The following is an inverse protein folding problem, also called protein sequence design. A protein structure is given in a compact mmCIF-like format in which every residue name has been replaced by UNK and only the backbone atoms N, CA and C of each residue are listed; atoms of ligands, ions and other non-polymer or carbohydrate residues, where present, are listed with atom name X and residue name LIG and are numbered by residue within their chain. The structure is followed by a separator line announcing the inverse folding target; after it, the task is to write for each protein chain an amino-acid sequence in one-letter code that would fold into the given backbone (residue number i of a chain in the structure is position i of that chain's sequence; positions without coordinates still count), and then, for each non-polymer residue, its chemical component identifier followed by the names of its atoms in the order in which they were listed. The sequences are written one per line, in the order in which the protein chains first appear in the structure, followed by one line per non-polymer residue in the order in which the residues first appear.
data_IF_887721629985
#
_entry.id   IF_887721629985
#
_cell.length_a   1.000
_cell.length_b   1.000
_cell.length_c   1.000
_cell.angle_alpha   90.00
_cell.angle_beta   90.00
_cell.angle_gamma   90.00
#
_symmetry.space_group_name_H-M   'P 1'
#
loop_
_entity.id
_entity.type
_entity.pdbx_description
1 polymer ?
#
# COMPACT_ATOMS: atom_id res chain seq x y z
N UNK A 1 -7.46 1.81 -14.69
CA UNK A 1 -6.26 2.43 -14.81
C UNK A 1 -6.74 3.62 -15.15
N UNK A 2 -8.04 4.13 -15.34
CA UNK A 2 -7.90 5.40 -15.51
C UNK A 2 -7.24 6.80 -14.10
N UNK A 3 -7.85 6.54 -13.03
CA UNK A 3 -6.87 6.86 -12.23
C UNK A 3 -5.58 6.85 -11.84
N UNK A 4 -5.04 5.97 -12.43
CA UNK A 4 -3.69 6.07 -12.73
C UNK A 4 -2.77 6.98 -13.48
N UNK A 5 -3.74 6.76 -14.48
CA UNK A 5 -3.20 7.66 -16.24
C UNK A 5 -3.58 9.16 -15.23
N UNK A 6 -4.67 10.03 -14.88
CA UNK A 6 -5.10 11.04 -14.17
C UNK A 6 -3.73 11.42 -12.90
N UNK A 7 -3.62 11.14 -12.13
CA UNK A 7 -2.77 11.08 -11.11
C UNK A 7 -1.21 11.36 -12.18
N UNK A 8 -0.82 10.26 -12.29
CA UNK A 8 0.32 10.61 -13.38
C UNK A 8 0.57 11.82 -14.01
N UNK A 9 -0.56 12.28 -15.11
CA UNK A 9 -0.64 13.50 -15.76
C UNK A 9 -0.22 15.02 -14.65
N UNK A 10 -1.61 15.07 -13.60
CA UNK A 10 -1.64 15.61 -12.57
C UNK A 10 -0.44 16.38 -11.55
N UNK A 11 0.85 14.91 -11.35
CA UNK A 11 1.76 15.21 -11.29
C UNK A 11 3.10 15.74 -11.95
N UNK A 12 2.69 15.03 -13.13
CA UNK A 12 3.60 15.74 -14.38
C UNK A 12 3.58 16.80 -14.12
N UNK A 13 2.18 17.39 -14.37
CA UNK A 13 2.03 18.56 -14.22
C UNK A 13 2.52 20.05 -13.10
N UNK A 14 2.18 18.86 -11.86
CA UNK A 14 2.84 20.02 -10.74
C UNK A 14 4.14 19.92 -11.39
N UNK A 15 4.94 18.93 -11.69
CA UNK A 15 6.27 19.06 -11.48
C UNK A 15 7.30 19.97 -12.79
N UNK A 16 6.38 19.66 -13.53
CA UNK A 16 6.89 20.71 -14.93
C UNK A 16 6.60 22.35 -14.62
N UNK A 17 5.14 22.56 -14.23
CA UNK A 17 4.42 23.72 -14.39
C UNK A 17 4.85 24.82 -12.53
N UNK A 18 4.98 24.08 -11.63
CA UNK A 18 4.97 24.36 -10.44
C UNK A 18 6.32 24.35 -9.57
N UNK A 19 6.75 23.29 -9.37
CA UNK A 19 8.16 22.47 -8.91
C UNK A 19 9.09 22.99 -10.29
N UNK A 20 9.11 23.01 -11.58
CA UNK A 20 10.47 23.21 -12.07
C UNK A 20 11.28 22.39 -11.97
N UNK A 21 11.03 21.21 -11.79
CA UNK A 21 11.95 19.89 -11.53
C UNK A 21 12.34 19.33 -12.80
N UNK A 22 12.08 19.34 -13.26
CA UNK A 22 11.66 19.08 -14.92
C UNK A 22 11.66 19.65 -15.94
N UNK A 23 12.57 19.48 -16.60
CA UNK A 23 13.32 21.03 -18.06
C UNK A 23 12.37 20.56 -19.16
N UNK A 24 12.19 19.09 -19.53
CA UNK A 24 11.51 18.83 -20.83
C UNK A 24 10.91 17.25 -20.03
N UNK A 25 10.09 16.85 -21.30
CA UNK A 25 9.72 15.77 -21.28
C UNK A 25 9.94 14.77 -22.76
N UNK A 26 10.94 13.69 -22.47
CA UNK A 26 11.14 12.77 -23.91
C UNK A 26 10.02 11.55 -23.89
N UNK A 27 9.94 11.28 -25.23
CA UNK A 27 8.89 10.29 -25.59
C UNK A 27 9.10 9.25 -24.61
N UNK A 28 10.40 8.41 -24.33
CA UNK A 28 11.34 7.18 -23.21
C UNK A 28 11.13 7.03 -22.75
N UNK A 29 11.32 8.59 -21.51
CA UNK A 29 10.60 8.94 -19.99
C UNK A 29 9.33 9.39 -20.02
N UNK A 30 8.59 9.45 -20.52
CA UNK A 30 7.08 9.97 -20.41
C UNK A 30 6.12 8.52 -20.53
N UNK A 31 6.97 7.43 -21.55
CA UNK A 31 6.48 5.89 -21.56
C UNK A 31 7.04 5.20 -20.32
N UNK A 32 8.51 5.86 -19.30
CA UNK A 32 8.58 4.72 -18.75
C UNK A 32 7.65 5.86 -17.01
N UNK A 33 7.49 6.70 -17.08
CA UNK A 33 7.05 7.28 -16.24
C UNK A 33 4.96 7.03 -16.01
N UNK A 34 4.76 6.58 -17.49
CA UNK A 34 3.18 6.54 -17.39
C UNK A 34 3.10 4.71 -17.20
N UNK A 35 4.19 4.06 -17.53
CA UNK A 35 4.26 2.55 -17.82
C UNK A 35 4.71 1.76 -16.03
N UNK A 36 5.16 2.97 -15.43
CA UNK A 36 5.64 1.76 -14.32
C UNK A 36 5.44 3.14 -13.33
N UNK A 37 4.79 4.11 -13.22
CA UNK A 37 4.42 5.04 -12.16
C UNK A 37 5.32 5.45 -11.43
N UNK A 38 6.29 6.18 -12.19
CA UNK A 38 7.80 7.09 -12.16
C UNK A 38 7.72 8.53 -12.02
N UNK A 39 6.12 8.95 -12.54
CA UNK A 39 6.04 10.55 -12.12
C UNK A 39 6.04 10.92 -11.22
N UNK A 40 5.77 10.17 -9.99
CA UNK A 40 5.50 10.92 -8.80
C UNK A 40 5.77 9.70 -7.50
N UNK A 41 7.02 9.91 -6.43
CA UNK A 41 7.25 9.02 -5.08
C UNK A 41 6.28 8.01 -5.32
N UNK A 42 4.94 7.66 -5.06
CA UNK A 42 4.13 6.87 -4.51
C UNK A 42 3.39 6.17 -5.72
N UNK A 43 3.67 6.80 -6.97
CA UNK A 43 2.69 6.44 -7.99
C UNK A 43 2.93 4.69 -8.85
N UNK A 44 4.45 4.62 -8.61
CA UNK A 44 4.80 3.21 -8.60
C UNK A 44 4.15 1.95 -8.37
N UNK A 45 3.08 2.01 -6.85
CA UNK A 45 2.63 0.94 -6.21
C UNK A 45 1.33 0.60 -7.03
N UNK A 46 0.67 1.61 -7.57
CA UNK A 46 -0.35 1.65 -8.22
C UNK A 46 -0.48 1.23 -9.72
N UNK A 47 1.05 1.17 -10.11
CA UNK A 47 1.61 0.41 -11.19
C UNK A 47 1.91 -1.26 -10.89
N UNK A 48 2.27 -1.20 -9.68
CA UNK A 48 2.40 -2.94 -9.39
C UNK A 48 1.46 -3.63 -8.73
N UNK A 49 0.15 -2.27 -8.43
CA UNK A 49 -1.41 -3.15 -8.51
C UNK A 49 -1.95 -3.57 -9.63
N UNK A 50 -1.70 -2.35 -10.78
CA UNK A 50 -1.99 -2.95 -12.09
C UNK A 50 -1.39 -4.36 -12.48
N UNK A 51 -0.55 -4.56 -12.48
CA UNK A 51 0.56 -5.57 -12.67
C UNK A 51 -0.27 -7.00 -12.15
N UNK A 52 -0.32 -6.80 -11.08
CA UNK A 52 -1.08 -7.97 -10.14
C UNK A 52 -2.33 -8.27 -10.76
N UNK A 53 -3.01 -7.15 -10.78
CA UNK A 53 -4.50 -7.38 -11.41
C UNK A 53 -4.63 -8.24 -12.55
N UNK A 54 -3.08 -7.75 -13.69
CA UNK A 54 -2.96 -8.75 -15.19
C UNK A 54 -2.40 -9.96 -14.84
N UNK A 55 -1.84 -9.91 -13.90
CA UNK A 55 -1.34 -11.36 -13.81
C UNK A 55 -2.22 -12.41 -13.08
N UNK A 56 -3.09 -11.54 -12.11
CA UNK A 56 -4.21 -12.25 -11.10
C UNK A 56 -4.97 -13.75 -11.53
N UNK A 57 -5.87 -12.97 -13.28
CA UNK A 57 -6.35 -14.79 -13.53
C UNK A 57 -4.95 -15.94 -13.52
N UNK A 58 -4.02 -15.98 -13.64
CA UNK A 58 -2.96 -16.77 -13.90
C UNK A 58 -2.64 -17.00 -12.71
N UNK A 59 -2.33 -16.51 -11.92
CA UNK A 59 -1.99 -16.24 -9.99
C UNK A 59 -3.74 -17.39 -9.39
N UNK A 60 -4.81 -17.15 -9.99
CA UNK A 60 -5.68 -17.62 -9.64
C UNK A 60 -5.88 -18.93 -9.69
N UNK A 61 -5.49 -19.58 -11.30
CA UNK A 61 -5.97 -20.63 -11.96
C UNK A 61 -4.84 -21.32 -11.60
N UNK A 62 -3.88 -21.12 -11.03
CA UNK A 62 -2.09 -21.99 -10.05
C UNK A 62 -2.87 -22.28 -8.97
N UNK A 63 -3.29 -21.36 -8.02
CA UNK A 63 -3.57 -21.42 -6.81
C UNK A 63 -4.49 -22.28 -6.76
N UNK A 64 -6.10 -22.50 -7.27
CA UNK A 64 -7.00 -23.34 -7.65
C UNK A 64 -6.63 -24.66 -7.91
N UNK A 65 -5.70 -25.12 -8.69
CA UNK A 65 -5.45 -26.14 -8.73
C UNK A 65 -4.19 -26.63 -7.85
N UNK A 66 -3.32 -26.26 -7.31
CA UNK A 66 -2.32 -26.63 -6.65
C UNK A 66 -2.67 -26.09 -5.15
N UNK A 67 -3.60 -25.34 -4.81
CA UNK A 67 -3.83 -24.97 -3.09
C UNK A 67 -2.59 -25.36 -2.53
N UNK A 68 -1.61 -24.67 -2.34
CA UNK A 68 -0.73 -24.42 -1.34
C UNK A 68 -0.76 -24.07 -0.16
N UNK A 69 -0.41 -25.25 0.90
CA UNK A 69 -0.32 -25.08 2.13
C UNK A 69 0.71 -23.62 2.75
N UNK A 70 0.22 -23.22 3.80
CA UNK A 70 1.16 -21.75 4.09
C UNK A 70 2.40 -21.98 3.90
N UNK A 71 3.21 -22.88 4.25
CA UNK A 71 4.68 -23.52 3.84
C UNK A 71 5.42 -23.11 2.55
N UNK A 72 4.03 -24.10 1.84
CA UNK A 72 4.36 -24.03 0.40
C UNK A 72 4.00 -22.98 -0.49
N UNK A 73 3.45 -21.66 0.30
CA UNK A 73 3.39 -20.66 -0.19
C UNK A 73 4.47 -19.35 0.18
N UNK A 74 4.80 -19.83 1.42
CA UNK A 74 6.08 -19.23 1.24
C UNK A 74 6.98 -19.67 0.51
N UNK A 75 7.55 -20.86 0.29
CA UNK A 75 8.61 -21.47 -0.30
C UNK A 75 8.28 -21.28 -1.73
N UNK A 76 7.34 -21.07 -2.16
CA UNK A 76 6.69 -20.84 -3.91
C UNK A 76 7.58 -18.88 -4.04
N UNK A 77 6.59 -18.59 -3.38
CA UNK A 77 6.60 -17.12 -3.66
C UNK A 77 8.02 -16.54 -2.94
N UNK A 78 8.76 -16.59 -1.59
CA UNK A 78 9.64 -16.56 -1.66
C UNK A 78 11.02 -16.67 -2.20
N UNK A 79 10.89 -17.90 -3.00
CA UNK A 79 11.67 -18.63 -4.21
C UNK A 79 11.53 -17.69 -5.49
N UNK A 80 10.72 -17.08 -5.65
CA UNK A 80 10.16 -16.19 -6.47
C UNK A 80 10.83 -14.87 -6.02
N UNK A 81 10.96 -14.61 -5.54
CA UNK A 81 11.56 -12.88 -4.85
C UNK A 81 12.82 -12.94 -5.05
N UNK A 82 14.01 -13.88 -4.40
CA UNK A 82 15.12 -14.57 -3.83
C UNK A 82 15.77 -14.85 -5.59
N UNK A 83 14.67 -15.59 -6.46
CA UNK A 83 15.53 -14.67 -7.77
C UNK A 83 15.38 -14.24 -8.65
N UNK A 84 14.25 -13.38 -8.06
CA UNK A 84 13.83 -12.03 -8.81
C UNK A 84 15.25 -11.19 -8.50
N UNK A 85 15.50 -11.00 -7.45
CA UNK A 85 16.43 -10.13 -6.45
C UNK A 85 17.95 -10.48 -7.26
N UNK A 86 18.05 -11.38 -7.52
CA UNK A 86 19.17 -12.24 -7.83
C UNK A 86 19.84 -11.79 -9.35
N UNK A 87 18.29 -12.05 -10.10
CA UNK A 87 18.61 -11.43 -11.80
C UNK A 87 18.49 -10.01 -11.77
N UNK A 88 17.69 -9.64 -10.73
CA UNK A 88 17.88 -7.92 -10.68
C UNK A 88 18.94 -7.73 -10.72
N UNK A 89 20.14 -8.04 -9.54
CA UNK A 89 21.42 -7.31 -9.28
C UNK A 89 22.19 -7.74 -9.79
N UNK A 90 22.43 -8.94 -10.75
CA UNK A 90 23.20 -9.23 -11.93
C UNK A 90 22.68 -8.60 -13.05
N UNK A 91 21.66 -8.67 -13.32
CA UNK A 91 21.03 -8.30 -14.89
C UNK A 91 20.39 -7.06 -15.33
N UNK A 92 19.09 -7.53 -14.58
CA UNK A 92 17.48 -6.45 -14.94
C UNK A 92 18.07 -4.93 -14.16
N UNK A 93 18.93 -4.81 -13.30
CA UNK A 93 19.24 -3.34 -13.07
C UNK A 93 20.13 -2.98 -13.56
N UNK A 94 21.16 -3.06 -14.49
CA UNK A 94 21.84 -2.51 -15.74
C UNK A 94 21.10 -2.04 -16.73
N UNK A 95 20.15 -2.70 -17.24
CA UNK A 95 19.15 -1.81 -17.97
C UNK A 95 17.55 -1.35 -17.80
N UNK A 96 17.61 -1.34 -16.26
CA UNK A 96 16.28 -0.95 -15.70
C UNK A 96 16.07 -0.75 -14.58
N UNK A 97 16.72 0.40 -13.66
CA UNK A 97 16.45 0.71 -12.73
C UNK A 97 15.45 0.88 -11.55
N UNK A 98 14.48 0.62 -12.12
CA UNK A 98 13.10 1.08 -11.54
C UNK A 98 12.43 -0.86 -10.89
N UNK A 99 13.26 -1.05 -10.72
CA UNK A 99 13.05 -2.79 -9.92
C UNK A 99 11.93 -2.75 -8.95
N UNK A 100 11.74 -2.07 -8.08
CA UNK A 100 10.90 -1.75 -6.86
C UNK A 100 9.47 -1.16 -7.54
N UNK A 101 8.94 -1.05 -8.61
CA UNK A 101 8.21 -1.21 -9.40
C UNK A 101 7.47 -2.23 -10.31
N UNK A 102 8.15 -3.41 -9.96
CA UNK A 102 8.05 -4.33 -10.43
C UNK A 102 6.91 -5.53 -9.65
N UNK A 103 6.26 -5.79 -10.03
CA UNK A 103 5.50 -7.29 -9.02
C UNK A 103 6.34 -8.14 -8.32
N UNK A 104 7.41 -8.79 -9.01
CA UNK A 104 8.46 -9.76 -8.37
C UNK A 104 9.43 -9.27 -7.40
N UNK A 105 9.09 -8.13 -7.43
CA UNK A 105 10.08 -7.03 -6.10
C UNK A 105 9.20 -7.76 -4.54
N UNK A 106 7.80 -7.79 -4.84
CA UNK A 106 6.90 -7.94 -3.92
C UNK A 106 6.44 -9.68 -3.70
N UNK A 107 7.18 -10.29 -4.58
CA UNK A 107 5.96 -11.58 -4.47
C UNK A 107 5.89 -12.27 -3.31
N UNK A 108 6.82 -12.11 -2.58
CA UNK A 108 7.13 -12.87 -0.94
C UNK A 108 5.65 -12.35 -0.30
N UNK A 109 5.40 -10.69 0.30
CA UNK A 109 4.20 -10.36 0.84
C UNK A 109 2.90 -11.02 0.40
N UNK A 110 2.74 -10.54 -1.34
CA UNK A 110 2.02 -11.35 -1.91
C UNK A 110 1.30 -12.76 -1.98
N UNK A 111 2.30 -13.19 -1.97
CA UNK A 111 2.19 -14.63 -1.79
C UNK A 111 1.32 -15.48 -0.11
N UNK A 112 1.83 -14.61 0.87
CA UNK A 112 1.11 -14.77 2.08
C UNK A 112 -0.04 -13.98 2.33
N UNK A 113 -0.30 -12.72 1.62
CA UNK A 113 -1.68 -12.32 1.33
C UNK A 113 -2.69 -13.50 0.82
N UNK A 114 -2.08 -13.67 -0.18
CA UNK A 114 -3.06 -14.93 -1.68
C UNK A 114 -3.38 -16.07 -0.26
N UNK A 115 -2.63 -16.74 0.36
CA UNK A 115 -2.16 -17.62 1.25
C UNK A 115 -3.83 -17.38 2.36
N UNK A 116 -3.67 -16.19 3.31
CA UNK A 116 -4.75 -15.77 3.87
C UNK A 116 -6.21 -15.55 3.18
N UNK A 117 -5.61 -14.86 1.92
CA UNK A 117 -7.41 -14.70 1.27
C UNK A 117 -8.25 -15.99 0.75
N UNK A 118 -7.63 -17.14 0.42
CA UNK A 118 -8.15 -18.65 0.09
C UNK A 118 -8.75 -19.14 1.47
N UNK A 119 -7.69 -18.30 3.01
CA UNK A 119 -7.85 -19.73 3.55
C UNK A 119 -8.54 -19.01 5.08
N UNK A 120 -9.33 -18.05 5.08
CA UNK A 120 -10.18 -17.04 6.50
C UNK A 120 -10.76 -17.83 6.87
N UNK A 121 -11.71 -18.84 6.21
CA UNK A 121 -12.37 -20.23 7.49
C UNK A 121 -11.47 -20.54 8.97
N UNK A 122 -9.74 -20.56 8.55
CA UNK A 122 -9.04 -21.11 9.47
C UNK A 122 -8.37 -20.17 10.09
N UNK A 123 -8.80 -18.70 9.93
CA UNK A 123 -7.37 -17.67 10.50
C UNK A 123 -7.46 -17.67 12.15
N UNK A 124 -8.88 -18.24 12.65
CA UNK A 124 -8.82 -18.40 14.71
C UNK A 124 -7.83 -19.16 14.73
N UNK A 125 -7.93 -20.39 14.11
CA UNK A 125 -7.30 -21.66 14.62
C UNK A 125 -5.27 -21.17 14.58
N UNK A 126 -5.61 -21.17 13.55
CA UNK A 126 -4.09 -20.97 12.89
C UNK A 126 -3.39 -19.25 14.04
N UNK A 127 -4.07 -18.21 13.80
CA UNK A 127 -3.28 -17.29 14.58
C UNK A 127 -3.18 -17.49 16.14
N UNK A 128 -4.24 -18.26 16.52
CA UNK A 128 -4.49 -18.78 18.23
C UNK A 128 -2.70 -19.95 18.42
N UNK A 129 -2.77 -20.83 17.00
CA UNK A 129 -1.28 -21.39 17.49
C UNK A 129 0.02 -20.63 17.02
N UNK A 130 -0.14 -19.90 16.50
CA UNK A 130 1.50 -19.72 15.45
C UNK A 130 1.24 -17.72 15.92
N UNK A 131 0.61 -17.30 17.22
CA UNK A 131 0.81 -16.05 17.43
C UNK A 131 2.26 -15.15 17.38
N UNK A 132 2.46 -16.16 18.68
CA UNK A 132 3.38 -15.73 19.33
C UNK A 132 4.91 -15.82 18.27
N UNK A 133 4.84 -16.90 17.85
CA UNK A 133 6.03 -17.17 16.36
C UNK A 133 5.87 -15.51 15.57
N UNK A 134 4.88 -15.28 14.88
CA UNK A 134 4.96 -14.27 14.31
C UNK A 134 5.08 -12.72 14.71
N UNK A 135 4.77 -12.88 16.04
CA UNK A 135 4.90 -11.67 16.99
C UNK A 135 6.55 -11.58 17.25
N UNK A 136 6.55 -12.70 17.77
CA UNK A 136 8.80 -12.99 17.75
C UNK A 136 9.43 -12.30 16.24
N UNK A 137 8.42 -13.06 15.80
CA UNK A 137 9.40 -13.01 14.00
C UNK A 137 9.05 -11.44 13.72
N UNK A 138 8.38 -10.77 13.35
CA UNK A 138 8.09 -9.45 13.42
C UNK A 138 9.15 -8.71 14.28
N UNK A 139 8.79 -8.79 15.28
CA UNK A 139 10.24 -7.67 16.26
C UNK A 139 11.34 -8.15 15.52
N UNK A 140 11.75 -9.47 16.15
CA UNK A 140 13.16 -10.51 15.77
C UNK A 140 13.71 -9.06 13.91
N UNK A 141 12.91 -9.76 13.04
CA UNK A 141 12.84 -8.66 11.73
C UNK A 141 13.20 -7.85 11.72
N UNK A 142 12.18 -6.92 12.66
CA UNK A 142 12.08 -5.15 12.66
C UNK A 142 13.28 -4.61 13.27
N UNK A 143 13.89 -5.40 14.64
CA UNK A 143 14.69 -4.85 14.87
C UNK A 143 16.34 -4.54 14.12
N UNK A 144 16.23 -6.26 13.44
CA UNK A 144 17.28 -6.35 12.63
C UNK A 144 16.79 -5.23 11.32
N UNK A 145 15.95 -5.09 10.83
CA UNK A 145 16.07 -3.72 9.80
C UNK A 145 16.29 -2.58 9.97
N UNK A 146 15.88 -2.48 11.14
CA UNK A 146 16.01 -0.94 11.58
C UNK A 146 17.81 -0.65 12.37
N UNK A 147 18.20 -1.93 12.59
CA UNK A 147 19.64 -2.13 12.86
C UNK A 147 20.73 -1.74 11.53
N UNK A 148 20.06 -2.27 10.78
CA UNK A 148 21.01 -2.47 9.38
C UNK A 148 20.40 -1.01 8.36
N UNK A 149 19.37 -0.44 8.56
CA UNK A 149 19.33 0.93 8.26
C UNK A 149 19.61 2.19 8.95
N UNK A 150 20.04 2.18 10.29
CA UNK A 150 21.05 2.94 10.89
C UNK A 150 22.37 2.79 11.09
N UNK A 151 23.31 1.25 10.15
CA UNK A 151 24.18 1.42 9.51
C UNK A 151 24.37 1.83 8.53
N UNK A 152 23.78 1.88 7.97
CA UNK A 152 23.39 2.15 6.28
C UNK A 152 23.62 3.84 6.33
N UNK A 153 22.99 4.64 7.17
CA UNK A 153 22.97 5.67 7.47
C UNK A 153 24.69 6.03 8.30
N UNK A 154 25.24 5.26 8.91
CA UNK A 154 26.38 5.90 9.52
C UNK A 154 27.63 5.55 8.19
N UNK A 155 27.15 5.29 7.17
CA UNK A 155 28.15 5.16 5.83
C UNK A 155 28.63 3.35 5.79
N UNK A 156 28.04 2.81 6.11
CA UNK A 156 28.60 1.46 6.99
C UNK A 156 27.88 0.30 5.48
N UNK A 157 29.34 -0.33 4.41
CA UNK A 157 28.94 -0.92 3.53
C UNK A 157 27.66 -2.38 4.37
N UNK A 158 26.44 -2.35 4.12
CA UNK A 158 25.55 -3.39 4.02
C UNK A 158 25.35 -3.97 2.51
N UNK A 159 25.08 -5.41 3.61
CA UNK A 159 24.53 -6.45 1.71
C UNK A 159 23.08 -5.89 1.94
N UNK A 160 22.75 -6.11 0.23
CA UNK A 160 21.75 -5.10 0.01
C UNK A 160 20.42 -6.37 0.22
N UNK A 161 21.06 -7.67 0.10
CA UNK A 161 20.32 -8.79 0.12
C UNK A 161 19.69 -9.12 1.21
N UNK A 162 20.59 -9.21 2.19
CA UNK A 162 19.76 -9.39 4.10
C UNK A 162 19.22 -8.19 4.33
N UNK A 163 19.46 -6.90 3.68
CA UNK A 163 18.50 -5.38 4.51
C UNK A 163 17.07 -5.81 3.32
N UNK A 164 16.93 -5.72 2.42
CA UNK A 164 15.67 -6.55 1.71
C UNK A 164 15.28 -7.89 2.30
N UNK A 165 15.84 -8.57 2.41
CA UNK A 165 14.85 -10.30 3.00
C UNK A 165 14.84 -9.81 4.57
N UNK A 166 15.49 -8.85 5.30
CA UNK A 166 14.78 -8.24 6.44
C UNK A 166 13.71 -7.39 6.48
N UNK A 167 13.57 -6.67 5.36
CA UNK A 167 12.35 -5.81 5.10
C UNK A 167 11.21 -6.19 5.04
N UNK A 168 11.53 -7.46 4.00
CA UNK A 168 10.34 -8.52 3.31
C UNK A 168 9.60 -9.70 4.10
N UNK A 169 10.83 -9.68 5.28
CA UNK A 169 10.07 -10.46 6.47
C UNK A 169 9.34 -9.62 7.98
N UNK A 170 10.05 -8.73 7.86
CA UNK A 170 9.35 -7.54 8.88
C UNK A 170 8.30 -6.84 8.29
N UNK A 171 8.18 -6.74 6.97
CA UNK A 171 6.90 -5.95 6.42
C UNK A 171 5.48 -6.85 6.43
N UNK A 172 5.79 -8.19 5.65
CA UNK A 172 5.05 -9.33 5.50
C UNK A 172 4.67 -10.03 6.96
N UNK A 173 4.93 -10.22 8.10
CA UNK A 173 4.83 -10.59 9.52
C UNK A 173 4.10 -9.50 10.70
N UNK A 174 4.52 -8.32 10.57
CA UNK A 174 3.69 -7.40 10.88
C UNK A 174 2.38 -6.73 10.09
N UNK A 175 2.29 -7.24 8.26
CA UNK A 175 0.78 -7.09 7.99
C UNK A 175 0.30 -8.22 9.21
N UNK A 176 0.52 -9.07 8.88
CA UNK A 176 -0.78 -10.59 9.54
C UNK A 176 -0.84 -9.99 10.89
N UNK A 177 0.66 -10.02 11.77
CA UNK A 177 0.29 -9.12 13.39
C UNK A 177 -0.65 -8.19 13.42
N UNK A 178 -1.23 -7.04 12.73
CA UNK A 178 -2.06 -5.95 12.42
C UNK A 178 -2.98 -6.47 11.81
N UNK A 179 -3.13 -7.23 10.98
CA UNK A 179 -4.58 -7.89 10.74
C UNK A 179 -5.32 -8.55 11.86
N UNK A 180 -4.30 -9.18 12.50
CA UNK A 180 -5.11 -10.04 13.51
C UNK A 180 -5.58 -9.00 14.77
N UNK A 181 -4.51 -7.99 14.66
CA UNK A 181 -4.85 -6.61 16.41
C UNK A 181 -6.24 -5.85 15.15
N UNK A 182 -6.05 -5.45 14.25
CA UNK A 182 -7.60 -5.53 13.90
C UNK A 182 -8.70 -5.99 13.77
N UNK A 183 -8.68 -7.37 14.02
CA UNK A 183 -9.92 -8.62 13.86
C UNK A 183 -10.10 -8.61 15.76
N UNK A 184 -8.92 -8.10 16.21
CA UNK A 184 -9.01 -8.41 17.98
C UNK A 184 -9.91 -6.99 18.36
N UNK A 185 -9.36 -5.89 17.85
CA UNK A 185 -10.14 -4.44 17.88
C UNK A 185 -12.07 -4.56 17.33
N UNK A 186 -11.64 -5.13 16.90
CA UNK A 186 -13.44 -5.14 15.72
C UNK A 186 -14.13 -6.09 16.72
N UNK A 187 -13.97 -7.41 17.71
CA UNK A 187 -14.44 -8.00 17.99
C UNK A 187 -15.40 -7.86 19.22
N UNK A 188 -15.06 -7.13 20.16
CA UNK A 188 -15.59 -6.56 21.58
C UNK A 188 -16.69 -5.32 21.47
N UNK A 189 -17.47 -5.33 20.83
CA UNK A 189 -18.62 -4.01 21.20
C UNK A 189 -18.73 -3.63 22.45
N UNK A 190 -18.94 -2.25 22.29
CA UNK A 190 -19.05 -1.63 23.81
C UNK A 190 -17.29 -0.96 24.17
N UNK A 191 -16.64 -1.62 23.47
CA UNK A 191 -14.95 -1.25 24.24
C UNK A 191 -14.68 -0.05 23.22
N UNK A 192 -13.29 0.67 23.89
CA UNK A 192 -12.46 1.79 23.06
C UNK A 192 -12.09 1.04 22.28
N UNK A 193 -11.86 -0.30 22.14
CA UNK A 193 -11.48 -1.13 20.44
C UNK A 193 -12.38 -1.10 19.72
N UNK A 194 -13.81 -1.21 19.93
CA UNK A 194 -14.63 -0.79 19.26
C UNK A 194 -14.68 0.29 18.32
N UNK A 195 -14.48 1.32 18.90
CA UNK A 195 -14.66 2.66 18.94
C UNK A 195 -13.30 3.09 17.93
N UNK A 196 -12.36 2.47 18.26
CA UNK A 196 -10.74 2.70 17.30
C UNK A 196 -11.24 1.79 16.10
N UNK A 197 -11.33 0.67 16.24
CA UNK A 197 -12.23 -0.04 14.77
C UNK A 197 -13.26 1.09 13.75
N UNK A 198 -14.29 1.24 14.21
CA UNK A 198 -14.89 2.64 13.81
C UNK A 198 -14.35 3.96 13.55
N UNK A 199 -13.36 4.03 13.86
CA UNK A 199 -12.61 5.44 13.60
C UNK A 199 -11.69 4.92 11.84
N UNK A 200 -10.74 3.58 12.33
CA UNK A 200 -10.14 2.81 11.50
C UNK A 200 -10.71 2.79 10.51
N UNK A 201 -12.14 2.06 10.36
CA UNK A 201 -12.65 1.49 9.12
C UNK A 201 -13.42 2.91 8.35
N UNK A 202 -13.63 3.83 8.85
CA UNK A 202 -14.07 5.36 8.15
C UNK A 202 -12.93 5.84 7.88
N UNK A 203 -12.02 5.34 8.14
CA UNK A 203 -10.71 6.26 7.60
C UNK A 203 -10.20 5.69 6.44
N UNK A 204 -10.40 3.98 6.33
CA UNK A 204 -9.95 3.33 5.79
C UNK A 204 -10.91 3.54 4.31
N UNK A 205 -12.16 3.68 4.64
CA UNK A 205 -12.81 4.19 3.29
C UNK A 205 -12.50 5.25 2.35
N UNK A 206 -11.56 5.73 2.89
CA UNK A 206 -10.80 7.29 2.42
C UNK A 206 -9.84 7.04 2.06
N UNK A 207 -8.89 6.09 2.09
CA UNK A 207 -7.24 5.37 2.19
C UNK A 207 -6.64 5.83 0.76
N UNK A 208 -7.32 5.26 -0.31
CA UNK A 208 -7.35 5.42 -1.81
C UNK A 208 -7.24 6.32 -2.04
N UNK A 209 -7.62 7.56 -1.71
CA UNK A 209 -7.71 8.40 -1.87
C UNK A 209 -7.39 9.12 -1.46
N UNK A 210 -6.98 9.73 0.26
CA UNK A 210 -5.73 10.26 0.73
C UNK A 210 -4.31 9.94 0.42
N UNK A 211 -4.22 8.03 0.01
CA UNK A 211 -2.99 7.96 -0.31
C UNK A 211 -2.79 8.45 -2.06
N UNK A 212 -3.32 8.68 -2.80
CA UNK A 212 -3.54 9.67 -3.79
C UNK A 212 -3.13 11.22 -3.68
N UNK A 213 -3.52 11.60 -2.95
CA UNK A 213 -3.83 13.32 -2.49
C UNK A 213 -2.48 13.79 -1.90
N UNK A 214 -2.32 13.16 -0.75
CA UNK A 214 -1.32 13.34 0.14
C UNK A 214 0.18 13.61 -0.47
N UNK A 215 0.65 12.94 -1.64
CA UNK A 215 1.88 13.35 -2.01
C UNK A 215 1.97 14.93 -2.56
N UNK A 216 0.64 15.82 -2.85
CA UNK A 216 0.63 17.19 -3.02
C UNK A 216 0.95 17.93 -1.90
N UNK A 217 -0.20 17.43 -0.99
CA UNK A 217 0.10 18.52 0.91
C UNK A 217 1.78 18.35 1.26
N UNK A 218 2.48 17.22 1.14
CA UNK A 218 3.54 16.66 1.58
C UNK A 218 4.60 17.54 0.72
N UNK A 219 4.62 18.13 -0.38
CA UNK A 219 5.38 18.93 -1.30
C UNK A 219 4.97 20.38 -1.07
N UNK A 220 3.69 21.00 -0.64
CA UNK A 220 3.86 22.03 -0.20
C UNK A 220 3.94 22.21 1.43
N UNK A 221 4.21 21.27 2.05
CA UNK A 221 4.45 21.21 3.49
C UNK A 221 6.14 21.25 3.27
N UNK A 222 6.71 20.71 2.42
CA UNK A 222 7.85 20.44 2.40
C UNK A 222 8.46 21.63 2.04
N UNK A 223 7.65 22.49 0.85
CA UNK A 223 8.10 23.89 0.75
C UNK A 223 8.06 25.27 1.78
N UNK A 224 7.00 25.27 2.42
CA UNK A 224 6.54 25.80 3.75
C UNK A 224 7.02 26.28 4.53
N UNK A 225 7.35 24.85 4.90
CA UNK A 225 8.31 24.28 6.46
C UNK A 225 9.07 23.49 6.17
N UNK A 226 10.33 23.79 6.02
CA UNK A 226 11.65 23.19 6.09
C UNK A 226 12.49 23.37 7.28
N UNK A 227 12.12 23.30 8.49
CA UNK A 227 12.80 24.15 9.87
C UNK A 227 14.61 23.53 9.31
N UNK A 228 15.44 24.10 9.35
CA UNK A 228 16.83 23.26 9.40
C UNK A 228 17.41 23.05 10.72
N UNK A 229 16.75 23.50 12.12
CA UNK A 229 17.31 22.85 13.34
C UNK A 229 16.37 21.47 13.97
N UNK A 230 16.84 21.02 14.60
CA UNK A 230 16.21 19.96 15.28
C UNK A 230 15.01 20.24 15.84
N UNK A 231 14.78 20.97 16.93
CA UNK A 231 13.54 20.80 17.81
C UNK A 231 12.39 21.09 16.58
N UNK A 232 12.62 22.43 15.59
CA UNK A 232 11.75 22.54 14.52
C UNK A 232 11.22 21.53 13.42
N UNK A 233 12.33 20.60 14.05
CA UNK A 233 12.48 19.65 12.63
C UNK A 233 10.94 18.41 13.44
N UNK A 234 11.66 17.49 14.49
CA UNK A 234 10.55 16.87 14.86
C UNK A 234 9.02 17.79 15.11
N UNK A 235 8.55 18.64 15.65
CA UNK A 235 7.74 19.50 15.81
C UNK A 235 6.87 19.48 14.26
N UNK A 236 7.64 19.86 13.27
CA UNK A 236 7.35 19.82 12.04
C UNK A 236 6.73 18.45 11.25
N UNK A 237 7.61 17.52 11.66
CA UNK A 237 7.70 16.10 11.21
C UNK A 237 5.72 16.04 11.79
N UNK A 238 5.59 15.53 13.35
CA UNK A 238 4.63 15.46 13.54
C UNK A 238 3.19 15.84 13.60
N UNK A 239 3.42 17.34 13.43
CA UNK A 239 2.25 19.15 13.09
C UNK A 239 2.03 18.56 11.43
N UNK A 240 2.83 18.20 10.49
CA UNK A 240 3.01 17.96 9.39
C UNK A 240 2.18 16.82 8.97
N UNK A 241 2.53 15.79 9.81
CA UNK A 241 1.79 14.34 9.98
C UNK A 241 0.44 14.49 10.03
N UNK A 242 -0.06 15.05 11.02
CA UNK A 242 -1.13 15.43 11.39
C UNK A 242 -2.26 16.28 10.42
N UNK A 243 -1.35 17.43 9.80
CA UNK A 243 -1.83 18.59 8.70
C UNK A 243 -2.29 17.46 7.90
N UNK A 244 -1.01 17.02 7.13
CA UNK A 244 -1.13 16.40 5.53
C UNK A 244 -2.16 15.00 5.71
N UNK A 245 -2.31 14.59 7.03
CA UNK A 245 -3.36 13.37 7.25
C UNK A 245 -4.93 13.94 7.32
N UNK A 246 -4.92 14.86 7.67
CA UNK A 246 -6.56 15.87 7.72
C UNK A 246 -7.07 16.11 7.04
N UNK A 247 -5.99 16.94 5.50
CA UNK A 247 -6.23 17.76 4.94
C UNK A 247 -6.47 16.28 3.35
N UNK A 248 -5.44 15.31 3.26
CA UNK A 248 -5.86 14.58 2.61
C UNK A 248 -7.20 14.02 2.94
N UNK A 249 -7.36 13.63 3.64
CA UNK A 249 -9.14 12.94 4.35
C UNK A 249 -9.83 13.83 3.40
N UNK A 250 -9.75 15.22 4.38
CA UNK A 250 -10.88 16.13 4.19
C UNK A 250 -11.39 16.73 2.89
N UNK A 251 -10.15 16.34 1.58
CA UNK A 251 -10.03 16.16 0.46
C UNK A 251 -10.45 15.56 -0.32
N UNK A 252 -10.46 14.24 0.05
CA UNK A 252 -10.73 13.19 -0.08
C UNK A 252 -12.35 13.00 -0.43
N UNK A 253 -12.39 13.02 0.98
CA UNK A 253 -14.23 13.10 1.14
C UNK A 253 -14.96 14.10 0.46
N UNK A 254 -14.13 15.60 0.21
CA UNK A 254 -14.85 16.53 -0.57
C UNK A 254 -14.99 16.38 -2.29
N UNK A 255 -14.09 15.68 -2.91
CA UNK A 255 -13.50 15.21 -3.98
C UNK A 255 -14.93 14.06 -4.27
N UNK A 256 -14.47 12.76 -3.72
CA UNK A 256 -15.16 11.60 -3.64
C UNK A 256 -16.97 11.70 -3.99
N UNK A 257 -17.25 13.65 -3.54
CA UNK A 257 -19.02 13.96 -3.89
C UNK A 257 -18.83 14.71 -5.03
N UNK A 258 -17.83 14.71 -5.44
CA UNK A 258 -18.41 15.16 -6.76
C UNK A 258 -18.04 14.45 -7.93
N UNK A 259 -18.42 14.80 -9.46
CA UNK A 259 -18.47 14.02 -10.26
C UNK A 259 -16.72 14.14 -10.92
N UNK A 260 -15.31 14.31 -9.83
CA UNK A 260 -14.37 14.21 -10.55
C UNK A 260 -14.31 12.75 -9.92
N UNK A 261 -15.01 12.10 -8.49
CA UNK A 261 -14.85 11.05 -8.02
C UNK A 261 -14.34 9.98 -8.89
N UNK A 262 -15.40 9.48 -10.03
CA UNK A 262 -14.66 8.69 -10.98
C UNK A 262 -13.43 8.61 -11.97
N UNK A 263 -12.76 9.80 -12.05
CA UNK A 263 -12.03 10.34 -12.77
C UNK A 263 -10.87 9.66 -12.04
N UNK A 264 -10.89 10.86 -11.10
CA UNK A 264 -9.74 10.61 -9.98
C UNK A 264 -9.09 9.24 -9.15
N UNK A 265 -10.69 8.66 -8.50
CA UNK A 265 -10.77 7.42 -8.03
C UNK A 265 -10.97 6.37 -8.44
N UNK A 266 -11.57 6.61 -9.55
CA UNK A 266 -12.84 4.98 -10.33
C UNK A 266 -13.42 4.91 -9.15
N UNK A 267 -14.53 5.60 -8.52
CA UNK A 267 -15.32 5.23 -7.75
C UNK A 267 -16.89 6.14 -8.44
N UNK A 268 -17.83 5.67 -8.06
CA UNK A 268 -19.18 6.47 -8.54
C UNK A 268 -19.20 7.41 -7.69
N UNK A 269 -19.79 8.95 -7.56
CA UNK A 269 -19.93 9.99 -6.59
C UNK A 269 -21.00 9.63 -5.85
N UNK A 270 -20.15 9.50 -4.61
CA UNK A 270 -20.83 9.51 -3.01
C UNK A 270 -21.97 10.38 -2.94
N UNK A 271 -23.63 9.98 -3.32
CA UNK A 271 -24.40 11.21 -3.61
C UNK A 271 -24.35 11.64 -2.05
N UNK A 272 -25.19 12.92 -1.85
CA UNK A 272 -25.28 13.49 -0.49
C UNK A 272 -25.70 12.82 0.59
N UNK A 273 -26.72 11.60 0.05
CA UNK A 273 -27.57 10.79 0.82
C UNK A 273 -27.31 9.55 0.79
N UNK A 274 -25.95 9.30 1.67
CA UNK A 274 -25.46 8.11 2.32
C UNK A 274 -26.66 7.05 2.52
N UNK A 275 -28.06 6.75 2.34
CA UNK A 275 -29.18 6.17 2.76
C UNK A 275 -30.01 5.49 1.49
N UNK A 276 -29.61 5.97 0.59
CA UNK A 276 -30.38 5.10 -0.51
C UNK A 276 -29.64 3.65 -1.21
N UNK A 277 -28.33 3.36 -0.45
CA UNK A 277 -27.99 1.86 -0.51
C UNK A 277 -28.71 1.13 0.31
N UNK A 278 -29.05 1.58 2.04
CA UNK A 278 -30.07 0.82 2.41
C UNK A 278 -31.23 0.43 2.08
N UNK A 279 -31.74 1.19 1.02
CA UNK A 279 -33.39 1.27 0.94
C UNK A 279 -33.54 0.16 -0.08
N UNK A 280 -32.51 0.16 -1.04
CA UNK A 280 -32.38 -0.98 -1.94
C UNK A 280 -32.88 -2.42 -1.49
N UNK A 281 -31.34 -2.62 -0.52
CA UNK A 281 -31.07 -3.95 0.17
C UNK A 281 -32.25 -4.14 0.92
N UNK A 282 -33.53 -3.29 1.39
CA UNK A 282 -34.63 -3.32 2.56
C UNK A 282 -35.37 -3.80 1.25
N UNK A 283 -35.72 -3.57 0.12
CA UNK A 283 -36.77 -3.62 -1.14
C UNK A 283 -36.08 -5.04 -1.43
N UNK A 284 -35.31 -5.63 -1.46
CA UNK A 284 -34.89 -6.85 -2.25
C UNK A 284 -35.09 -7.95 -1.29
N UNK A 285 -35.10 -7.66 0.15
CA UNK A 285 -35.62 -8.43 0.93
C UNK A 285 -37.58 -8.50 1.29
N UNK A 286 -37.99 -7.68 0.84
CA UNK A 286 -39.58 -7.61 1.14
C UNK A 286 -40.02 -7.90 -0.23
N UNK A 287 -39.78 -9.45 -1.08
CA UNK A 287 -40.55 -9.79 -1.71
C UNK A 287 -41.26 -11.39 -1.18
N UNK A 288 -42.26 -11.19 -0.79
CA UNK A 288 -43.13 -12.54 0.02
C UNK A 288 -42.92 -13.73 -0.77
N UNK A 289 -42.98 -14.66 0.01
CA UNK A 289 -42.35 -16.42 -1.02
C UNK A 289 -44.33 -16.27 -1.33
N UNK A 290 -44.49 -16.71 -2.68
CA UNK A 290 -45.25 -17.32 -3.16
C UNK A 290 -44.75 -18.63 -3.64
#
# INVERSE_FOLDING_TARGET
MVPFLVWTTLYLALRFFIIRDIPYISLKQGLLWYGFGKGFFHLYFLSVVIQFYLLFPVIHKFWRTFKPNFITAILLFGSVQVVFYWLNKLYIYQHFSYTGSLIFSYSFPIGIGLWMGYNTGHWAAWWKKYRAFFIALAVAAGVFYINRYLASLDGVRISTFYFQMAWALYVSTLGICVIFLARHLAAKEGTIGSFLSGVFSKAGQYSYGSYLVHPFFLLVWQKIYAPKESPGLDLSVWGGFLVIFGLSCVTTYLLERTFLARLLFGVPPKGINGLTGLSEIQKQNRSPRA
#
